data_IF_250667671276
#
_entry.id   IF_250667671276
#
_cell.length_a   1.000
_cell.length_b   1.000
_cell.length_c   1.000
_cell.angle_alpha   90.00
_cell.angle_beta   90.00
_cell.angle_gamma   90.00
#
_symmetry.space_group_name_H-M   'P 1'
#
loop_
_entity.id
_entity.type
_entity.pdbx_description
1 polymer ?
#
# COMPACT_ATOMS: atom_id res chain seq x y z
N UNK A 1 -28.11 41.11 21.92
CA UNK A 1 -29.37 41.05 22.88
C UNK A 1 -28.45 41.85 23.97
N UNK A 2 -29.95 42.30 24.17
CA UNK A 2 -30.13 43.26 26.04
C UNK A 2 -30.11 41.65 26.98
N UNK A 3 -28.66 41.93 27.63
CA UNK A 3 -29.15 41.17 28.89
C UNK A 3 -29.77 41.93 29.87
N UNK A 4 -31.59 41.31 29.55
CA UNK A 4 -32.18 42.12 30.49
C UNK A 4 -32.55 41.53 31.90
N UNK A 5 -32.02 41.47 32.89
CA UNK A 5 -32.51 41.10 34.41
C UNK A 5 -34.08 41.25 35.00
N UNK A 6 -34.73 39.97 34.44
CA UNK A 6 -36.23 39.95 34.74
C UNK A 6 -36.09 39.08 35.98
N UNK A 7 -35.90 40.00 37.14
CA UNK A 7 -36.34 40.12 38.37
C UNK A 7 -38.01 40.45 38.61
N UNK A 8 -38.75 39.34 38.94
CA UNK A 8 -39.93 39.62 39.60
C UNK A 8 -40.41 39.63 40.79
N UNK A 9 -40.43 40.28 41.74
CA UNK A 9 -40.49 40.82 43.17
C UNK A 9 -40.95 39.35 43.58
N UNK A 10 -40.31 38.84 44.64
CA UNK A 10 -40.87 37.68 45.82
C UNK A 10 -41.50 38.02 46.66
N UNK A 11 -41.08 39.22 47.21
CA UNK A 11 -42.35 39.64 48.17
C UNK A 11 -41.40 39.93 49.46
N UNK A 12 -40.32 39.29 49.58
CA UNK A 12 -39.35 39.41 50.74
C UNK A 12 -38.61 40.96 50.58
N UNK A 13 -39.52 41.56 52.03
CA UNK A 13 -38.64 43.01 52.31
C UNK A 13 -36.95 42.75 52.70
N UNK A 14 -36.08 42.85 51.64
CA UNK A 14 -34.67 42.82 52.03
C UNK A 14 -33.93 42.08 51.24
N UNK A 15 -34.60 41.15 50.49
CA UNK A 15 -33.67 40.26 49.68
C UNK A 15 -33.62 40.70 48.14
N UNK A 16 -32.91 41.56 47.85
CA UNK A 16 -32.79 42.03 46.42
C UNK A 16 -31.99 40.79 45.60
N UNK A 17 -32.69 39.94 44.84
CA UNK A 17 -32.66 38.93 44.37
C UNK A 17 -31.03 38.70 43.49
N UNK A 18 -30.07 39.56 43.51
CA UNK A 18 -29.13 40.19 42.87
C UNK A 18 -27.47 39.48 42.92
N UNK A 19 -27.91 37.88 43.86
CA UNK A 19 -26.72 37.43 44.11
C UNK A 19 -26.25 36.62 42.98
N UNK A 20 -25.40 37.34 42.00
CA UNK A 20 -24.11 37.03 41.28
C UNK A 20 -23.19 36.72 42.58
N UNK A 21 -23.22 36.10 43.59
CA UNK A 21 -22.45 35.76 44.55
C UNK A 21 -21.09 35.24 43.86
N UNK A 22 -19.78 36.68 44.01
CA UNK A 22 -18.59 36.58 43.84
C UNK A 22 -17.92 35.86 44.97
N UNK A 23 -18.27 35.67 45.92
CA UNK A 23 -17.52 34.57 46.89
C UNK A 23 -16.44 35.51 47.70
N UNK A 24 -16.66 36.68 48.59
CA UNK A 24 -16.10 37.43 49.49
C UNK A 24 -15.33 38.36 49.00
N UNK A 25 -15.16 38.79 47.77
CA UNK A 25 -15.44 40.05 47.09
C UNK A 25 -15.92 41.62 47.74
N UNK A 26 -15.31 42.13 48.71
CA UNK A 26 -15.93 43.40 48.66
C UNK A 26 -15.04 44.50 48.25
N UNK A 27 -16.41 45.26 47.34
CA UNK A 27 -15.75 46.94 46.95
C UNK A 27 -15.62 47.28 47.91
N UNK A 28 -14.92 48.19 48.80
CA UNK A 28 -14.22 48.64 50.11
C UNK A 28 -14.88 50.54 49.98
N UNK A 29 -14.85 50.76 48.68
CA UNK A 29 -15.56 51.79 48.24
C UNK A 29 -16.57 51.69 46.66
N UNK A 30 -17.46 52.29 47.02
CA UNK A 30 -18.28 52.36 45.95
C UNK A 30 -17.92 53.40 44.68
N UNK A 31 -16.97 53.27 43.99
CA UNK A 31 -17.05 53.85 42.63
C UNK A 31 -17.48 53.74 41.67
N UNK A 32 -18.32 54.98 41.74
CA UNK A 32 -19.82 54.70 40.67
C UNK A 32 -18.87 54.73 39.13
N UNK A 33 -17.81 54.87 38.91
CA UNK A 33 -16.85 55.14 37.72
C UNK A 33 -17.02 53.57 37.15
N UNK A 34 -18.00 53.46 36.32
CA UNK A 34 -17.78 52.10 35.59
C UNK A 34 -16.44 52.93 34.49
N UNK A 35 -15.79 51.43 34.52
CA UNK A 35 -14.37 51.10 33.66
C UNK A 35 -15.13 50.10 32.60
N UNK A 36 -15.05 50.28 31.41
CA UNK A 36 -14.93 49.24 30.72
C UNK A 36 -14.20 48.18 30.40
N UNK A 37 -14.15 47.01 31.07
CA UNK A 37 -12.90 45.93 31.34
C UNK A 37 -13.10 45.16 30.20
N UNK A 38 -13.84 45.04 29.03
CA UNK A 38 -13.84 44.12 27.72
C UNK A 38 -12.94 44.55 26.78
N UNK A 39 -12.11 45.34 26.93
CA UNK A 39 -10.83 45.61 26.37
C UNK A 39 -9.67 45.10 27.04
N UNK A 40 -9.52 44.93 28.29
CA UNK A 40 -8.33 44.68 29.21
C UNK A 40 -8.52 43.18 29.85
N UNK A 41 -9.77 41.82 29.47
CA UNK A 41 -9.61 40.47 29.46
C UNK A 41 -9.45 40.03 27.95
N UNK A 42 -8.04 39.78 27.71
CA UNK A 42 -7.68 38.61 26.53
C UNK A 42 -7.86 36.94 26.53
N UNK A 43 -8.80 36.89 25.41
CA UNK A 43 -8.93 35.46 25.48
C UNK A 43 -8.17 34.60 24.24
N UNK A 44 -7.43 33.97 24.61
CA UNK A 44 -6.67 33.32 23.91
C UNK A 44 -7.52 32.13 23.16
N UNK A 45 -7.73 32.19 21.69
CA UNK A 45 -8.02 31.22 20.99
C UNK A 45 -7.14 29.81 21.28
N UNK A 46 -7.72 28.26 21.19
CA UNK A 46 -7.15 27.48 21.09
C UNK A 46 -7.18 26.76 19.65
N UNK A 47 -6.31 26.09 18.71
CA UNK A 47 -6.54 25.52 17.39
C UNK A 47 -6.42 24.32 17.77
N UNK A 48 -6.48 23.23 16.41
CA UNK A 48 -6.38 21.92 16.57
C UNK A 48 -4.72 21.19 17.07
N UNK A 49 -4.67 20.12 17.24
CA UNK A 49 -3.31 19.48 17.84
C UNK A 49 -3.02 18.47 17.34
N UNK A 50 -1.69 17.66 16.75
CA UNK A 50 -1.80 16.51 16.43
C UNK A 50 -1.53 15.46 17.70
N UNK A 51 -2.14 14.72 17.67
CA UNK A 51 -2.18 13.86 19.04
C UNK A 51 -1.43 12.16 18.32
N UNK A 52 -1.37 11.47 19.59
CA UNK A 52 -0.52 9.78 18.77
C UNK A 52 -1.13 8.62 18.89
N UNK A 53 -2.83 9.08 18.32
CA UNK A 53 -3.86 7.89 17.82
C UNK A 53 -3.07 7.13 16.24
N UNK A 54 -3.78 6.65 16.04
CA UNK A 54 -3.32 5.88 14.62
C UNK A 54 -4.37 5.01 14.17
N UNK A 55 -4.34 5.27 12.73
CA UNK A 55 -5.16 3.97 12.25
C UNK A 55 -4.71 3.20 11.01
N UNK A 56 -4.94 2.50 10.52
CA UNK A 56 -4.47 1.29 9.72
C UNK A 56 -5.47 0.86 8.79
N UNK A 57 -5.67 0.83 7.67
CA UNK A 57 -6.20 -0.53 6.70
C UNK A 57 -5.55 -1.05 5.97
N UNK A 58 -5.73 -2.12 5.45
CA UNK A 58 -4.91 -3.49 4.67
C UNK A 58 -5.57 -3.38 3.35
N UNK A 59 -4.65 -3.42 2.42
CA UNK A 59 -4.99 -4.16 0.72
C UNK A 59 -4.03 -5.05 0.68
N UNK A 60 -4.12 -5.62 -0.24
CA UNK A 60 -2.97 -6.71 -1.07
C UNK A 60 -3.33 -6.05 -2.61
N UNK A 61 -1.91 -7.02 -3.10
CA UNK A 61 -1.32 -7.12 -4.54
C UNK A 61 -2.50 -8.37 -5.76
N UNK A 62 -3.24 -9.28 -4.68
CA UNK A 62 -3.44 -10.29 -5.18
C UNK A 62 -4.67 -10.41 -6.22
N UNK A 63 -5.42 -9.21 -5.53
CA UNK A 63 -7.20 -8.82 -6.69
C UNK A 63 -6.53 -7.59 -7.60
N UNK A 64 -5.16 -7.52 -7.92
CA UNK A 64 -5.01 -6.62 -8.74
C UNK A 64 -5.62 -6.72 -10.24
N UNK A 65 -6.50 -6.42 -10.81
CA UNK A 65 -6.57 -6.32 -12.33
C UNK A 65 -6.33 -5.20 -13.18
N UNK A 66 -5.56 -5.19 -13.87
CA UNK A 66 -5.32 -3.99 -15.19
C UNK A 66 -3.92 -3.29 -15.14
N UNK A 67 -2.94 -2.57 -14.34
CA UNK A 67 -1.65 -2.54 -14.57
C UNK A 67 -0.73 -3.84 -14.21
N UNK A 68 -1.15 -4.33 -13.11
CA UNK A 68 -0.46 -5.68 -13.17
C UNK A 68 -2.09 -6.37 -12.34
N UNK A 69 -1.62 -7.97 -12.77
CA UNK A 69 -2.35 -9.11 -12.81
C UNK A 69 -1.98 -9.72 -11.16
N UNK A 70 -2.63 -9.64 -10.20
CA UNK A 70 -2.30 -10.65 -8.80
C UNK A 70 -2.45 -11.64 -8.79
N UNK A 71 -2.15 -12.70 -8.46
CA UNK A 71 -2.59 -14.39 -7.88
C UNK A 71 -3.56 -14.16 -6.95
N UNK A 72 -4.95 -14.54 -6.36
CA UNK A 72 -5.69 -14.45 -5.57
C UNK A 72 -5.38 -15.44 -4.34
N UNK A 73 -5.17 -15.48 -3.32
CA UNK A 73 -5.28 -16.87 -2.11
C UNK A 73 -6.46 -16.68 -1.58
N UNK A 74 -7.57 -16.14 -2.27
CA UNK A 74 -9.16 -16.47 -1.34
C UNK A 74 -9.12 -15.85 -0.39
N UNK A 75 -8.61 -14.81 0.14
CA UNK A 75 -8.90 -13.98 1.51
C UNK A 75 -10.30 -13.28 1.52
N UNK A 76 -10.62 -12.15 2.50
CA UNK A 76 -11.26 -11.12 2.17
C UNK A 76 -10.21 -9.65 1.75
N UNK A 77 -9.18 -9.70 2.19
CA UNK A 77 -8.44 -8.53 1.76
C UNK A 77 -8.62 -8.51 0.08
N UNK A 78 -8.62 -7.15 0.22
CA UNK A 78 -8.84 -6.89 -1.45
C UNK A 78 -7.97 -5.22 -1.89
N UNK A 79 -7.76 -5.01 -3.13
CA UNK A 79 -7.27 -3.81 -3.69
C UNK A 79 -8.20 -2.60 -2.78
N UNK A 80 -8.82 -2.80 -2.30
CA UNK A 80 -9.87 -1.42 -1.65
C UNK A 80 -9.91 -1.67 -0.17
N UNK A 81 -9.51 -0.52 0.39
CA UNK A 81 -10.09 -0.16 1.75
C UNK A 81 -10.79 1.50 2.34
N UNK A 82 -10.96 1.49 2.98
CA UNK A 82 -11.74 2.94 3.59
C UNK A 82 -11.07 3.26 4.78
N UNK A 83 -10.81 4.48 5.17
CA UNK A 83 -11.01 5.14 6.53
C UNK A 83 -12.67 6.22 6.57
N UNK A 84 -13.09 6.20 7.85
CA UNK A 84 -14.06 6.91 7.87
C UNK A 84 -13.70 8.93 8.19
N UNK A 85 -14.39 9.49 7.97
CA UNK A 85 -14.00 10.82 8.63
C UNK A 85 -14.05 11.10 10.26
N UNK A 86 -14.25 9.61 10.75
CA UNK A 86 -14.34 10.59 12.54
C UNK A 86 -13.04 9.62 12.85
N UNK A 87 -12.18 8.88 12.19
CA UNK A 87 -11.06 7.77 12.20
C UNK A 87 -9.87 8.80 11.91
N UNK A 88 -10.17 9.63 10.81
CA UNK A 88 -9.11 10.68 10.75
C UNK A 88 -9.72 11.99 11.33
N UNK A 89 -10.64 12.47 11.68
CA UNK A 89 -10.73 12.82 12.63
C UNK A 89 -9.96 12.89 14.49
N UNK A 90 -10.18 11.86 14.41
CA UNK A 90 -9.57 11.74 15.70
C UNK A 90 -8.04 10.97 15.85
N UNK A 91 -7.30 11.58 14.62
CA UNK A 91 -5.63 11.97 14.80
C UNK A 91 -4.92 13.12 15.59
N UNK A 92 -6.35 14.29 15.58
CA UNK A 92 -5.96 15.61 16.00
C UNK A 92 -7.19 15.70 17.70
N UNK A 93 -6.58 16.52 18.46
CA UNK A 93 -7.53 17.33 19.44
C UNK A 93 -7.84 18.69 18.90
N UNK A 94 -8.89 18.67 18.40
CA UNK A 94 -9.68 19.91 18.60
C UNK A 94 -9.59 21.16 18.91
N UNK A 95 -9.18 20.92 20.09
CA UNK A 95 -9.56 21.83 21.33
C UNK A 95 -10.78 22.17 21.80
N UNK A 96 -10.76 23.51 21.66
CA UNK A 96 -12.38 23.63 22.40
C UNK A 96 -13.25 24.17 21.27
N UNK A 97 -13.26 24.09 20.19
CA UNK A 97 -13.67 24.40 18.73
C UNK A 97 -14.17 23.37 18.06
N UNK A 98 -14.83 22.39 18.95
CA UNK A 98 -15.33 20.92 18.32
C UNK A 98 -16.80 21.24 17.49
N UNK A 99 -16.95 20.66 16.37
CA UNK A 99 -16.07 19.83 15.86
C UNK A 99 -14.92 19.42 14.71
N UNK A 100 -13.62 19.29 15.00
CA UNK A 100 -13.15 19.20 13.34
C UNK A 100 -13.90 18.83 12.20
N UNK A 101 -13.02 19.85 11.43
CA UNK A 101 -13.44 18.84 9.57
C UNK A 101 -12.39 18.50 9.31
N UNK A 102 -12.03 17.03 8.02
CA UNK A 102 -11.28 16.86 7.63
C UNK A 102 -11.36 17.14 5.92
N UNK A 103 -10.38 17.53 5.56
CA UNK A 103 -10.15 17.65 4.01
C UNK A 103 -8.15 16.96 3.65
N UNK A 104 -8.20 16.72 2.07
CA UNK A 104 -7.26 16.71 1.86
C UNK A 104 -6.23 17.78 1.66
N UNK A 105 -4.82 17.54 1.85
CA UNK A 105 -3.58 18.44 1.97
C UNK A 105 -3.63 18.64 0.34
N UNK A 106 -3.84 19.89 0.03
CA UNK A 106 -3.07 20.40 -1.30
C UNK A 106 -1.62 20.76 -1.72
N UNK A 107 -0.71 20.41 -0.20
CA UNK A 107 0.30 20.68 -0.21
C UNK A 107 1.23 19.42 -0.64
N UNK A 108 0.44 18.45 -0.12
CA UNK A 108 1.10 16.84 -0.37
C UNK A 108 1.81 16.66 -1.96
N UNK A 109 1.06 17.52 -2.61
CA UNK A 109 1.50 17.35 -4.25
C UNK A 109 3.25 17.38 -4.50
N UNK A 110 3.41 16.28 -5.43
CA UNK A 110 5.01 16.05 -5.73
C UNK A 110 5.39 15.57 -4.30
N UNK A 111 5.35 15.05 -3.37
CA UNK A 111 5.72 14.67 -2.34
C UNK A 111 6.14 12.86 -2.28
N UNK A 112 7.15 12.68 -2.04
CA UNK A 112 7.77 11.49 -2.20
C UNK A 112 6.92 10.40 -0.94
N UNK A 113 6.70 9.50 -1.54
CA UNK A 113 5.79 8.20 -0.58
C UNK A 113 7.09 7.35 0.31
N UNK A 114 8.63 7.34 -0.31
CA UNK A 114 9.20 6.56 -0.27
C UNK A 114 9.24 4.94 -0.47
N UNK A 115 8.01 4.81 -1.63
CA UNK A 115 7.57 3.40 -2.52
C UNK A 115 8.31 3.78 -3.21
N UNK A 116 8.11 2.52 -4.09
CA UNK A 116 8.52 2.30 -5.39
C UNK A 116 7.45 1.56 -6.31
N UNK A 117 7.24 1.87 -7.82
CA UNK A 117 6.42 0.59 -8.31
C UNK A 117 7.16 0.44 -9.53
N UNK A 118 7.43 -0.89 -10.42
CA UNK A 118 8.35 -1.09 -10.97
C UNK A 118 9.53 -0.71 -11.72
N UNK A 119 10.11 -0.26 -10.39
CA UNK A 119 11.27 0.39 -9.60
C UNK A 119 11.43 2.18 -9.77
N UNK A 120 10.02 2.75 -10.03
CA UNK A 120 9.86 4.08 -10.10
C UNK A 120 9.51 4.35 -8.89
N UNK A 121 9.56 6.07 -8.09
CA UNK A 121 9.04 6.15 -7.06
C UNK A 121 7.92 6.96 -7.16
N UNK A 122 7.29 6.57 -6.13
CA UNK A 122 5.66 7.11 -6.56
C UNK A 122 5.57 8.35 -5.82
N UNK A 123 4.96 9.03 -6.28
CA UNK A 123 4.81 10.84 -5.66
C UNK A 123 3.73 10.69 -5.52
N UNK A 124 2.84 11.25 -4.68
CA UNK A 124 1.87 11.99 -4.03
C UNK A 124 1.68 12.85 -5.25
N UNK A 125 0.20 12.77 -5.84
CA UNK A 125 -0.31 14.13 -6.57
C UNK A 125 -1.85 14.14 -6.73
N UNK A 126 -1.88 15.79 -6.05
CA UNK A 126 -2.69 16.61 -5.99
C UNK A 126 -3.54 16.77 -6.62
N UNK A 127 -4.40 15.86 -7.03
CA UNK A 127 -5.44 16.24 -8.12
C UNK A 127 -6.64 17.53 -8.37
N UNK A 128 -7.35 17.15 -6.81
CA UNK A 128 -8.42 18.39 -6.31
C UNK A 128 -8.74 18.14 -4.91
N UNK A 129 -9.44 18.88 -4.76
CA UNK A 129 -9.99 19.00 -2.93
C UNK A 129 -10.70 17.28 -2.35
N UNK A 130 -10.49 16.37 -3.66
CA UNK A 130 -11.74 15.34 -2.74
C UNK A 130 -10.40 13.81 -3.91
N UNK A 131 -9.91 14.07 -4.45
CA UNK A 131 -9.10 13.00 -5.34
C UNK A 131 -7.31 13.62 -4.85
N UNK A 132 -6.83 12.41 -4.38
CA UNK A 132 -4.96 12.28 -4.28
C UNK A 132 -4.65 11.23 -5.05
N UNK A 133 -3.96 10.61 -5.98
CA UNK A 133 -3.11 9.81 -6.32
C UNK A 133 -1.80 9.60 -5.97
N UNK A 134 -1.16 8.74 -5.55
CA UNK A 134 -0.03 7.84 -6.46
C UNK A 134 0.71 7.45 -7.40
N UNK A 135 1.86 8.10 -8.21
CA UNK A 135 2.10 8.46 -9.58
C UNK A 135 3.37 7.98 -9.95
N UNK A 136 3.54 7.03 -9.92
CA UNK A 136 4.88 6.23 -10.72
C UNK A 136 5.05 6.03 -12.22
N UNK A 137 5.91 6.87 -13.04
CA UNK A 137 6.28 6.69 -14.23
C UNK A 137 5.09 7.54 -14.86
N UNK A 138 4.41 8.28 -14.61
CA UNK A 138 2.66 8.26 -15.16
C UNK A 138 2.01 7.32 -15.01
N UNK A 139 2.20 6.12 -14.63
CA UNK A 139 1.27 5.32 -13.80
C UNK A 139 0.62 6.03 -13.10
N UNK A 140 -0.76 5.89 -12.94
CA UNK A 140 -1.78 6.01 -11.26
C UNK A 140 -1.24 4.81 -10.81
N UNK A 141 -0.80 4.45 -9.70
CA UNK A 141 -0.44 2.86 -9.01
C UNK A 141 -1.66 3.15 -7.63
N UNK A 142 -2.36 4.19 -7.24
CA UNK A 142 -3.49 4.21 -5.96
C UNK A 142 -4.00 5.19 -6.46
N UNK A 143 -4.78 5.25 -5.32
CA UNK A 143 -5.89 6.21 -5.72
C UNK A 143 -6.40 6.34 -4.04
N UNK A 144 -6.52 7.51 -3.64
CA UNK A 144 -7.48 8.06 -2.07
C UNK A 144 -8.38 9.06 -2.81
N UNK A 145 -9.87 8.90 -2.27
CA UNK A 145 -11.04 9.61 -2.63
C UNK A 145 -11.62 9.82 -1.08
N UNK A 146 -11.84 11.06 -1.40
CA UNK A 146 -13.21 11.50 -0.49
C UNK A 146 -14.41 11.71 -0.76
N UNK A 147 -14.90 11.30 -0.16
CA UNK A 147 -17.11 10.87 -0.37
C UNK A 147 -17.37 11.78 0.63
N UNK A 148 -17.95 12.08 -0.04
CA UNK A 148 -19.41 12.88 1.27
C UNK A 148 -20.27 11.58 1.37
N UNK A 149 -20.61 11.60 3.62
CA UNK A 149 -21.49 10.89 3.76
C UNK A 149 -22.73 10.69 3.43
N UNK A 150 -23.53 10.73 4.47
CA UNK A 150 -25.54 10.53 4.30
C UNK A 150 -25.25 12.06 4.47
N UNK A 151 -24.81 12.78 5.14
CA UNK A 151 -25.28 14.37 5.71
C UNK A 151 -24.47 15.32 3.70
N UNK A 152 -24.18 14.76 3.21
CA UNK A 152 -24.22 15.43 1.53
C UNK A 152 -23.09 16.11 2.41
N UNK A 153 -22.56 16.49 2.83
CA UNK A 153 -21.48 17.53 3.16
C UNK A 153 -19.61 16.94 3.47
N UNK A 154 -19.08 17.38 3.09
CA UNK A 154 -17.81 16.96 2.70
C UNK A 154 -17.21 17.67 3.80
N UNK A 155 -16.49 16.59 4.56
CA UNK A 155 -15.40 16.92 5.93
C UNK A 155 -16.18 16.47 7.22
N UNK A 156 -17.09 15.96 7.01
CA UNK A 156 -17.63 15.41 8.60
C UNK A 156 -17.37 13.72 8.49
N UNK A 157 -17.63 13.66 9.92
CA UNK A 157 -17.02 12.46 10.15
C UNK A 157 -17.89 11.09 9.59
N UNK A 158 -18.60 11.07 8.93
CA UNK A 158 -19.09 9.90 8.08
C UNK A 158 -18.79 10.37 6.73
N UNK A 159 -17.97 11.06 6.41
CA UNK A 159 -16.78 11.10 5.15
C UNK A 159 -16.72 9.31 4.80
N UNK A 160 -16.02 9.13 3.90
CA UNK A 160 -15.49 7.81 3.51
C UNK A 160 -14.12 8.65 2.71
N UNK A 161 -12.79 7.97 2.84
CA UNK A 161 -11.74 8.10 2.51
C UNK A 161 -11.29 6.64 2.01
N UNK A 162 -11.70 6.66 0.84
CA UNK A 162 -11.51 5.41 -0.01
C UNK A 162 -10.30 5.51 -0.44
N UNK A 163 -9.05 4.46 -0.27
CA UNK A 163 -7.76 4.00 -0.72
C UNK A 163 -8.07 2.61 -2.04
N UNK A 164 -8.07 2.53 -3.05
CA UNK A 164 -7.49 1.95 -4.23
C UNK A 164 -6.02 1.96 -4.38
N UNK A 165 -5.77 0.33 -4.45
CA UNK A 165 -4.73 0.04 -5.07
C UNK A 165 -4.92 -0.41 -6.48
N UNK A 166 -4.17 -0.24 -8.03
CA UNK A 166 -4.48 0.13 -8.96
C UNK A 166 -3.44 -0.66 -10.29
N UNK A 167 -1.77 -0.55 -8.89
CA UNK A 167 -0.66 -1.26 -9.61
C UNK A 167 -0.17 -1.87 -8.34
N UNK A 168 0.99 -3.07 -8.75
CA UNK A 168 2.04 -3.15 -7.78
C UNK A 168 2.69 -2.16 -6.84
N UNK A 169 3.57 -2.17 -5.76
CA UNK A 169 4.43 -2.08 -5.13
C UNK A 169 5.78 -2.78 -4.79
N UNK A 170 6.59 -2.19 -4.90
CA UNK A 170 8.20 -3.15 -5.10
C UNK A 170 8.40 -3.57 -3.67
N UNK A 171 8.10 -4.97 -3.25
CA UNK A 171 8.00 -5.20 -2.56
C UNK A 171 9.93 -5.94 -2.04
N UNK A 172 10.39 -6.53 -1.00
CA UNK A 172 11.68 -7.17 -1.01
C UNK A 172 11.93 -8.61 -1.90
N UNK A 173 12.69 -8.93 -2.27
CA UNK A 173 12.86 -10.40 -2.96
C UNK A 173 12.53 -11.43 -1.79
N UNK A 174 12.25 -12.20 -2.08
CA UNK A 174 11.73 -13.99 -1.03
C UNK A 174 13.06 -13.93 -0.48
N UNK A 175 14.14 -14.11 -0.98
CA UNK A 175 15.54 -14.20 -0.45
C UNK A 175 16.19 -13.81 0.18
N UNK A 176 15.42 -12.46 0.53
CA UNK A 176 15.67 -11.36 1.73
C UNK A 176 14.31 -11.10 2.87
N UNK A 177 13.02 -11.80 2.91
CA UNK A 177 11.57 -12.19 3.71
C UNK A 177 11.01 -11.85 2.87
N UNK A 178 10.96 -11.01 1.71
CA UNK A 178 9.25 -10.92 0.75
C UNK A 178 8.94 -12.09 0.14
N UNK A 179 7.88 -12.57 0.57
CA UNK A 179 7.40 -13.64 0.73
C UNK A 179 5.75 -13.01 0.37
N UNK A 180 4.75 -13.72 0.28
CA UNK A 180 3.12 -13.67 0.18
C UNK A 180 2.44 -12.87 1.06
N UNK A 181 3.03 -13.42 2.52
CA UNK A 181 2.54 -12.32 3.59
C UNK A 181 3.40 -11.20 4.08
N UNK A 182 4.35 -10.79 3.06
CA UNK A 182 5.24 -10.22 3.05
C UNK A 182 4.19 -8.16 3.42
N UNK A 183 4.59 -7.58 3.89
CA UNK A 183 4.27 -6.48 3.92
C UNK A 183 4.41 -5.35 3.73
N UNK A 184 4.20 -3.97 3.39
CA UNK A 184 4.88 -2.62 2.93
C UNK A 184 3.45 -1.45 3.85
N UNK A 185 4.20 -0.95 4.38
CA UNK A 185 3.64 0.21 4.47
C UNK A 185 3.44 1.70 4.65
N UNK A 186 2.57 1.60 3.60
CA UNK A 186 2.41 3.32 3.05
C UNK A 186 2.02 4.70 3.84
N UNK A 187 2.54 5.11 4.64
CA UNK A 187 2.15 6.67 5.67
C UNK A 187 0.91 7.36 4.77
N UNK A 188 0.55 8.09 5.01
CA UNK A 188 -0.37 9.01 5.44
C UNK A 188 -0.05 10.11 5.86
N UNK A 189 1.40 10.35 6.65
CA UNK A 189 1.61 11.76 7.08
C UNK A 189 1.24 12.69 6.10
N UNK A 190 0.89 13.99 6.90
CA UNK A 190 0.57 15.14 5.64
C UNK A 190 -0.19 15.00 4.45
N UNK A 191 -0.96 13.92 4.50
CA UNK A 191 -2.06 13.82 3.28
C UNK A 191 -3.46 14.54 3.97
N UNK A 192 -3.79 15.09 5.63
CA UNK A 192 -4.71 15.56 5.60
C UNK A 192 -4.80 16.88 6.33
N UNK A 193 -5.73 17.50 5.97
CA UNK A 193 -5.74 18.93 6.88
C UNK A 193 -6.98 18.82 7.85
N UNK A 194 -6.79 19.15 8.71
CA UNK A 194 -8.00 19.07 9.78
C UNK A 194 -8.14 20.64 10.60
N UNK A 195 -9.71 21.54 10.54
CA UNK A 195 -10.17 22.71 10.62
C UNK A 195 -10.96 22.61 11.81
N UNK A 196 -10.84 23.28 12.61
CA UNK A 196 -11.97 23.13 13.94
C UNK A 196 -12.97 24.45 13.41
N UNK A 197 -14.04 24.80 14.23
CA UNK A 197 -14.93 25.04 14.52
C UNK A 197 -15.21 26.90 13.54
N UNK A 198 -13.67 27.48 14.16
CA UNK A 198 -13.28 28.93 13.85
C UNK A 198 -12.74 29.33 12.58
N UNK A 199 -11.96 28.04 12.26
CA UNK A 199 -11.16 28.05 10.82
C UNK A 199 -9.60 27.65 11.31
N UNK A 200 -9.79 27.21 12.57
CA UNK A 200 -8.20 27.26 13.09
C UNK A 200 -7.39 25.26 11.92
N UNK A 201 -6.69 25.57 12.07
CA UNK A 201 -6.50 24.19 10.97
C UNK A 201 -4.59 23.73 11.32
N UNK A 202 -4.41 22.31 11.24
CA UNK A 202 -3.33 21.51 11.37
C UNK A 202 -3.33 20.64 10.54
N UNK A 203 -1.88 20.28 9.77
CA UNK A 203 -1.56 19.15 8.98
C UNK A 203 -1.39 18.09 9.74
N UNK A 204 -2.02 16.86 9.81
CA UNK A 204 -2.23 15.41 10.27
C UNK A 204 -0.96 15.18 9.81
N UNK A 205 0.37 15.24 10.57
CA UNK A 205 1.75 14.81 10.76
C UNK A 205 1.93 13.32 10.45
N UNK A 206 0.87 12.50 10.86
CA UNK A 206 1.60 11.04 11.07
C UNK A 206 0.09 10.34 11.72
N UNK A 207 0.26 8.89 11.80
CA UNK A 207 -0.82 8.23 12.46
C UNK A 207 -2.16 7.65 11.38
N UNK A 208 -2.01 7.71 10.16
CA UNK A 208 -2.52 7.34 9.19
C UNK A 208 -2.11 6.56 8.41
N UNK A 209 -2.19 5.40 8.26
CA UNK A 209 -1.63 4.26 7.19
C UNK A 209 -2.18 3.61 6.57
N UNK A 210 -1.37 2.79 5.37
CA UNK A 210 -2.35 1.68 4.11
C UNK A 210 -0.82 0.70 4.41
N UNK A 211 -1.43 -0.69 5.02
CA UNK A 211 -0.85 -1.71 4.40
C UNK A 211 -1.04 -2.57 3.27
N UNK A 212 0.12 -2.69 2.72
CA UNK A 212 -0.43 -3.49 1.13
C UNK A 212 0.63 -4.42 1.45
N UNK A 213 -0.15 -5.86 1.44
CA UNK A 213 0.63 -7.50 1.44
C UNK A 213 0.69 -7.39 -0.18
N UNK A 214 2.04 -8.18 -0.09
CA UNK A 214 2.83 -8.72 -1.16
C UNK A 214 2.01 -10.24 -2.39
N UNK A 215 2.00 -9.73 -3.43
CA UNK A 215 1.72 -11.22 -4.13
C UNK A 215 3.24 -12.02 -4.73
N UNK A 216 2.99 -13.37 -5.42
CA UNK A 216 3.84 -13.93 -5.59
C UNK A 216 4.23 -14.93 -7.03
N UNK A 217 4.90 -15.17 -7.45
CA UNK A 217 5.20 -15.89 -8.72
C UNK A 217 4.70 -17.58 -7.87
N UNK A 218 3.16 -17.77 -9.32
CA UNK A 218 3.06 -19.35 -8.99
C UNK A 218 3.12 -20.42 -10.44
N UNK A 219 3.63 -21.41 -9.84
CA UNK A 219 3.75 -22.07 -10.42
C UNK A 219 2.39 -22.74 -11.36
N UNK A 220 2.10 -23.11 -12.66
CA UNK A 220 0.81 -23.11 -12.93
C UNK A 220 0.61 -24.56 -13.76
N UNK A 221 -0.52 -24.86 -14.32
CA UNK A 221 -0.84 -26.34 -14.91
C UNK A 221 -0.09 -26.38 -16.42
N UNK A 222 0.42 -25.71 -17.07
CA UNK A 222 0.81 -25.27 -18.37
C UNK A 222 2.09 -26.10 -18.35
N UNK A 223 2.42 -26.88 -19.63
CA UNK A 223 3.48 -28.05 -20.19
C UNK A 223 3.80 -27.56 -21.53
N UNK A 224 5.05 -27.06 -21.26
CA UNK A 224 5.88 -27.34 -22.83
C UNK A 224 6.51 -28.56 -22.89
N UNK A 225 7.20 -28.77 -24.13
CA UNK A 225 8.24 -30.20 -25.09
C UNK A 225 8.48 -30.01 -26.37
N UNK A 226 9.90 -30.13 -25.90
CA UNK A 226 10.48 -30.14 -27.41
C UNK A 226 10.95 -31.73 -27.76
N UNK A 227 10.92 -31.90 -29.14
CA UNK A 227 11.74 -33.38 -29.54
C UNK A 227 12.98 -32.89 -29.87
N UNK A 228 13.74 -34.38 -29.35
CA UNK A 228 14.48 -34.35 -30.18
C UNK A 228 15.10 -36.46 -30.71
N UNK A 229 15.70 -36.73 -31.21
CA UNK A 229 16.17 -37.87 -31.96
C UNK A 229 17.61 -38.63 -31.51
N UNK A 230 17.32 -39.40 -31.17
CA UNK A 230 18.75 -40.07 -30.33
C UNK A 230 19.34 -40.86 -32.03
N UNK A 231 18.05 -41.47 -33.11
CA UNK A 231 18.78 -42.19 -34.33
C UNK A 231 19.61 -40.92 -35.14
N UNK A 232 19.82 -39.88 -34.94
CA UNK A 232 20.73 -39.12 -35.03
C UNK A 232 22.04 -38.56 -34.70
N UNK A 233 21.73 -39.23 -33.79
CA UNK A 233 23.54 -39.25 -33.23
C UNK A 233 24.40 -39.78 -33.89
N UNK A 234 25.82 -39.49 -33.99
CA UNK A 234 26.86 -39.50 -35.10
C UNK A 234 28.09 -39.85 -33.91
N UNK A 235 28.31 -39.88 -32.94
CA UNK A 235 29.36 -39.52 -31.76
C UNK A 235 29.43 -40.72 -30.61
N UNK A 236 28.94 -40.96 -29.40
CA UNK A 236 29.43 -41.97 -28.52
C UNK A 236 28.21 -42.88 -28.89
N UNK A 237 27.35 -43.13 -29.36
CA UNK A 237 26.51 -43.76 -29.94
C UNK A 237 26.05 -43.13 -31.62
N UNK A 238 26.29 -44.57 -32.21
CA UNK A 238 25.89 -44.05 -33.81
C UNK A 238 24.10 -44.40 -34.33
N UNK A 239 23.34 -43.31 -34.06
CA UNK A 239 21.80 -43.70 -34.49
C UNK A 239 21.61 -44.80 -36.19
N UNK A 240 20.43 -44.78 -36.61
CA UNK A 240 20.00 -45.43 -37.46
C UNK A 240 18.86 -44.80 -38.19
N UNK A 241 19.08 -43.75 -38.99
CA UNK A 241 18.17 -42.41 -39.15
C UNK A 241 17.24 -42.77 -39.96
N UNK A 242 15.71 -42.34 -40.06
CA UNK A 242 14.26 -42.72 -40.52
C UNK A 242 14.32 -41.28 -41.69
N UNK A 243 15.15 -40.54 -41.45
CA UNK A 243 14.98 -39.16 -42.72
C UNK A 243 14.16 -38.27 -42.32
N UNK A 244 13.31 -38.25 -41.27
CA UNK A 244 12.58 -37.04 -40.68
C UNK A 244 13.36 -35.89 -40.58
N UNK A 245 12.77 -34.78 -40.19
CA UNK A 245 13.30 -33.39 -40.11
C UNK A 245 14.18 -32.96 -38.92
N UNK A 246 13.62 -34.27 -36.95
CA UNK A 246 14.19 -34.07 -36.16
C UNK A 246 15.50 -33.88 -36.12
N UNK A 247 16.10 -33.47 -35.37
CA UNK A 247 17.67 -33.40 -35.12
C UNK A 247 17.62 -33.84 -33.15
N UNK A 248 18.88 -34.10 -33.03
CA UNK A 248 19.39 -34.28 -31.82
C UNK A 248 19.47 -33.02 -31.22
N UNK A 249 19.19 -31.66 -31.35
CA UNK A 249 18.77 -30.75 -30.66
C UNK A 249 17.39 -30.17 -30.83
N UNK A 250 17.48 -29.06 -29.62
CA UNK A 250 16.13 -28.24 -29.63
C UNK A 250 15.63 -27.37 -28.69
N UNK A 251 15.17 -26.45 -28.70
CA UNK A 251 14.99 -25.33 -28.20
C UNK A 251 13.58 -25.04 -27.75
N UNK A 252 13.73 -24.53 -26.16
CA UNK A 252 12.66 -23.77 -25.68
C UNK A 252 13.12 -22.26 -25.76
N UNK A 253 12.05 -21.53 -25.75
CA UNK A 253 12.70 -19.94 -25.66
C UNK A 253 12.16 -19.59 -24.62
N UNK A 254 12.83 -18.37 -23.96
CA UNK A 254 12.50 -17.47 -22.75
C UNK A 254 10.85 -17.63 -22.67
N UNK A 255 10.18 -17.34 -23.26
CA UNK A 255 8.68 -16.93 -23.16
C UNK A 255 7.97 -18.48 -23.01
N UNK A 256 8.40 -19.03 -23.35
CA UNK A 256 7.65 -20.89 -23.35
C UNK A 256 7.72 -21.10 -22.10
N UNK A 257 9.10 -21.34 -21.33
CA UNK A 257 9.42 -21.86 -19.83
C UNK A 257 9.15 -20.37 -18.75
N UNK A 258 8.90 -19.07 -19.16
CA UNK A 258 7.86 -17.99 -18.60
C UNK A 258 7.11 -18.59 -18.23
N UNK A 259 6.10 -18.90 -19.00
CA UNK A 259 4.59 -18.82 -19.27
C UNK A 259 3.95 -20.46 -18.76
N UNK A 260 5.27 -20.91 -17.86
CA UNK A 260 5.10 -22.23 -17.12
C UNK A 260 4.30 -21.15 -15.45
N UNK A 261 4.64 -19.97 -15.07
CA UNK A 261 4.86 -19.72 -13.85
C UNK A 261 3.47 -18.49 -14.47
N UNK A 262 2.57 -18.30 -13.48
CA UNK A 262 1.90 -16.71 -13.31
C UNK A 262 2.93 -16.11 -12.57
N UNK A 263 3.14 -15.02 -13.16
CA UNK A 263 4.07 -14.14 -12.56
C UNK A 263 3.54 -13.27 -11.02
N UNK A 264 2.12 -13.53 -11.41
CA UNK A 264 1.29 -12.31 -10.06
C UNK A 264 1.47 -11.05 -10.62
N UNK A 265 1.30 -9.54 -9.98
CA UNK A 265 1.48 -8.31 -9.45
C UNK A 265 3.07 -8.00 -10.02
N UNK A 266 3.91 -8.59 -9.47
CA UNK A 266 5.34 -8.45 -9.71
C UNK A 266 5.81 -8.93 -11.27
N UNK A 267 5.06 -8.78 -12.31
CA UNK A 267 5.38 -8.92 -13.41
C UNK A 267 6.81 -8.01 -14.33
N UNK A 268 7.76 -8.55 -15.18
CA UNK A 268 7.63 -10.09 -15.62
C UNK A 268 8.37 -11.23 -15.09
N UNK A 269 7.95 -12.30 -15.29
CA UNK A 269 8.41 -13.51 -14.79
C UNK A 269 10.45 -13.39 -15.23
N UNK A 270 11.21 -14.08 -14.31
CA UNK A 270 12.70 -13.67 -14.89
C UNK A 270 12.95 -15.55 -15.05
N UNK A 271 13.89 -16.05 -15.78
CA UNK A 271 13.76 -17.44 -15.69
C UNK A 271 15.62 -17.44 -15.86
N UNK A 272 15.80 -18.44 -15.05
CA UNK A 272 17.34 -19.14 -14.60
C UNK A 272 17.34 -20.59 -14.56
N UNK A 273 18.83 -21.22 -14.76
CA UNK A 273 19.10 -22.23 -14.39
C UNK A 273 19.16 -22.77 -12.44
N UNK A 274 18.35 -23.12 -12.08
CA UNK A 274 18.40 -23.55 -10.97
C UNK A 274 19.52 -24.65 -10.12
N UNK A 275 20.42 -24.23 -9.53
CA UNK A 275 21.74 -24.64 -8.36
C UNK A 275 21.34 -26.15 -8.29
N UNK A 276 19.85 -25.95 -7.22
CA UNK A 276 19.74 -26.96 -6.49
C UNK A 276 19.15 -28.53 -7.73
N UNK A 277 19.47 -28.55 -8.65
CA UNK A 277 19.08 -29.65 -9.34
C UNK A 277 20.88 -30.42 -9.76
N UNK A 278 22.21 -29.35 -9.22
CA UNK A 278 22.56 -30.50 -9.13
C UNK A 278 22.85 -32.03 -8.42
N UNK A 279 22.85 -33.08 -9.18
CA UNK A 279 23.20 -34.85 -8.61
C UNK A 279 21.51 -34.74 -8.70
N UNK A 280 21.09 -34.59 -9.09
CA UNK A 280 19.15 -35.07 -8.99
C UNK A 280 19.27 -36.03 -10.22
N UNK A 281 18.60 -37.16 -9.74
CA UNK A 281 18.58 -37.97 -10.74
C UNK A 281 16.76 -37.23 -11.85
N UNK A 282 17.29 -37.67 -13.11
CA UNK A 282 16.31 -37.07 -14.55
C UNK A 282 15.08 -38.19 -14.66
N UNK A 283 15.57 -39.59 -13.97
CA UNK A 283 14.49 -40.74 -13.97
C UNK A 283 15.01 -41.39 -15.39
N UNK A 284 16.06 -40.87 -16.11
CA UNK A 284 16.39 -41.80 -17.28
C UNK A 284 17.99 -42.57 -17.06
N UNK A 285 18.30 -43.52 -17.72
CA UNK A 285 19.20 -44.07 -17.88
C UNK A 285 20.10 -44.14 -19.28
N UNK A 286 21.06 -43.82 -19.06
CA UNK A 286 22.24 -44.30 -20.42
C UNK A 286 22.93 -45.54 -19.98
N UNK A 287 22.86 -46.36 -20.98
CA UNK A 287 23.97 -47.44 -21.26
C UNK A 287 23.56 -48.51 -19.50
N UNK A 288 22.25 -48.48 -18.98
CA UNK A 288 22.18 -49.30 -17.66
C UNK A 288 22.54 -47.92 -17.08
N UNK A 289 23.29 -47.02 -16.99
CA UNK A 289 23.76 -46.25 -16.13
C UNK A 289 22.68 -45.16 -15.31
N UNK A 290 22.11 -44.28 -14.29
CA UNK A 290 21.42 -43.36 -14.41
C UNK A 290 21.89 -41.77 -14.71
N UNK A 291 21.03 -41.11 -15.28
CA UNK A 291 21.57 -39.79 -15.86
C UNK A 291 20.94 -38.85 -14.65
N UNK A 292 22.58 -38.46 -14.04
CA UNK A 292 22.06 -37.21 -12.93
C UNK A 292 22.12 -36.26 -14.15
N UNK A 293 21.25 -35.09 -13.48
CA UNK A 293 21.50 -33.43 -13.29
C UNK A 293 23.11 -32.98 -12.82
N UNK A 294 23.90 -32.45 -13.49
CA UNK A 294 25.66 -31.64 -13.33
C UNK A 294 25.44 -30.13 -13.61
N UNK A 295 25.07 -29.82 -12.12
CA UNK A 295 24.83 -27.66 -12.52
C UNK A 295 26.20 -27.60 -12.81
N UNK A 296 26.70 -26.55 -13.92
CA UNK A 296 27.96 -26.59 -14.10
C UNK A 296 27.98 -25.00 -13.64
N UNK A 297 27.27 -24.28 -14.32
CA UNK A 297 27.11 -23.18 -14.20
C UNK A 297 26.03 -22.17 -14.17
N UNK A 298 25.69 -21.08 -14.25
CA UNK A 298 24.09 -20.41 -14.61
C UNK A 298 23.85 -20.47 -15.83
N UNK A 299 24.54 -21.22 -16.83
CA UNK A 299 23.94 -20.78 -18.11
C UNK A 299 24.63 -22.69 -18.74
N UNK A 300 24.13 -23.19 -18.18
CA UNK A 300 24.55 -24.91 -18.23
C UNK A 300 24.12 -25.52 -16.96
N UNK A 301 23.69 -26.84 -18.05
CA UNK A 301 23.24 -27.89 -16.83
C UNK A 301 23.23 -29.26 -17.94
N UNK A 302 24.50 -30.34 -17.43
CA UNK A 302 24.22 -31.69 -18.66
C UNK A 302 23.58 -32.69 -17.61
N UNK A 303 23.49 -33.45 -18.56
CA UNK A 303 22.75 -34.73 -18.05
C UNK A 303 24.07 -35.96 -18.03
N UNK A 304 24.47 -36.38 -16.88
CA UNK A 304 25.81 -37.41 -16.97
C UNK A 304 25.34 -38.60 -16.07
N UNK A 305 25.90 -39.38 -17.03
CA UNK A 305 25.76 -40.80 -16.68
C UNK A 305 27.35 -41.27 -17.01
N UNK A 306 27.83 -42.11 -15.70
CA UNK A 306 29.10 -42.75 -15.67
C UNK A 306 30.45 -42.08 -15.98
N UNK A 307 30.05 -40.82 -15.80
CA UNK A 307 31.15 -39.81 -15.92
C UNK A 307 31.46 -39.55 -17.63
N UNK A 308 30.65 -39.87 -18.08
CA UNK A 308 29.86 -39.56 -19.43
C UNK A 308 28.27 -38.26 -19.47
N UNK A 309 29.38 -37.26 -20.44
CA UNK A 309 27.91 -36.16 -20.42
C UNK A 309 26.79 -36.92 -21.92
N UNK A 310 25.83 -36.89 -21.53
CA UNK A 310 24.81 -37.67 -22.07
C UNK A 310 23.80 -36.62 -23.38
N UNK A 311 23.40 -35.32 -22.52
CA UNK A 311 22.95 -34.26 -23.18
C UNK A 311 23.24 -33.00 -22.29
N UNK A 312 22.97 -31.81 -22.75
CA UNK A 312 23.54 -30.62 -22.37
C UNK A 312 22.36 -29.92 -22.67
N UNK A 313 22.24 -28.85 -21.22
CA UNK A 313 20.79 -27.65 -21.48
C UNK A 313 22.03 -26.65 -21.39
N UNK A 314 21.76 -25.76 -22.37
CA UNK A 314 22.19 -24.58 -22.05
C UNK A 314 21.41 -23.38 -22.85
N UNK A 315 21.34 -22.10 -21.75
CA UNK A 315 20.82 -20.58 -21.46
C UNK A 315 21.70 -20.13 -22.76
N UNK A 316 21.53 -19.22 -23.72
CA UNK A 316 21.94 -18.44 -24.55
C UNK A 316 21.30 -17.26 -24.22
N UNK A 317 22.06 -16.03 -24.30
CA UNK A 317 20.61 -15.23 -24.93
C UNK A 317 20.21 -14.78 -25.72
N UNK A 318 19.11 -14.30 -26.10
CA UNK A 318 18.28 -14.02 -27.27
C UNK A 318 18.37 -12.99 -28.00
#
# INVERSE_FOLDING_TARGET
>A
MLIENVSNADGVSGNDNNTFDIGGFSLSSPNAASAVVGTAVHFEDDGPLNNAATVNVNVDEDELTGLSTGITDNDATTTVAAFTGAQIAGLVNAGADQPVTVSLNPLIDNVDTGLDSKGSSILFDFVDATHVNGVADGRTVFTLVQTAGADTKLGTADDAFTFTLLDQIDHTPLATGGGDAETIALSLASVFVATDGDGDSVVIDAGASVTIENDVPQNNAATVNVNVDEDELTGLSTGITDNDATTTVAAFTGAQIAGLVNAGADEPVTVSLNPLIDNVDTGLDSKGSSILFDFVDATHVNGVADGRTVFTLVQTAG
#
